data_IF_957669001863
#
_entry.id   IF_957669001863
#
_cell.length_a   1.000
_cell.length_b   1.000
_cell.length_c   1.000
_cell.angle_alpha   90.00
_cell.angle_beta   90.00
_cell.angle_gamma   90.00
#
_symmetry.space_group_name_H-M   'P 1'
#
loop_
_entity.id
_entity.type
_entity.pdbx_description
1 polymer ?
#
# COMPACT_ATOMS: atom_id res chain seq x y z
N UNK A 1 -26.50 -27.80 -23.24
CA UNK A 1 -25.91 -28.48 -22.11
C UNK A 1 -24.60 -27.85 -22.26
N UNK A 2 -23.75 -27.45 -23.66
CA UNK A 2 -22.68 -26.64 -23.26
C UNK A 2 -22.47 -25.20 -23.48
N UNK A 3 -23.91 -24.72 -24.16
CA UNK A 3 -24.54 -23.45 -24.27
C UNK A 3 -25.25 -22.94 -23.01
N UNK A 4 -25.01 -23.37 -22.04
CA UNK A 4 -25.47 -22.59 -20.67
C UNK A 4 -24.15 -22.25 -19.91
N UNK A 5 -23.31 -23.24 -19.93
CA UNK A 5 -22.31 -22.88 -18.82
C UNK A 5 -21.15 -21.46 -19.62
N UNK A 6 -20.93 -21.77 -20.80
CA UNK A 6 -20.20 -20.25 -21.52
C UNK A 6 -20.80 -19.54 -20.77
N UNK A 7 -22.56 -19.05 -21.47
CA UNK A 7 -23.12 -17.80 -20.53
C UNK A 7 -22.82 -17.51 -19.19
N UNK A 8 -22.92 -18.10 -18.39
CA UNK A 8 -22.86 -17.88 -17.02
C UNK A 8 -21.21 -17.96 -16.48
N UNK A 9 -20.25 -18.00 -17.33
CA UNK A 9 -18.69 -17.76 -16.85
C UNK A 9 -18.49 -16.43 -17.80
N UNK A 10 -19.57 -16.33 -18.80
CA UNK A 10 -19.17 -14.52 -19.66
C UNK A 10 -20.01 -13.34 -18.97
N UNK A 11 -21.26 -14.11 -17.99
CA UNK A 11 -22.12 -13.22 -17.00
C UNK A 11 -20.68 -12.54 -15.89
N UNK A 12 -20.46 -14.20 -15.41
CA UNK A 12 -19.56 -13.79 -14.01
C UNK A 12 -17.96 -13.01 -14.41
N UNK A 13 -17.64 -12.79 -15.59
CA UNK A 13 -16.46 -11.88 -16.14
C UNK A 13 -17.00 -10.72 -16.37
N UNK A 14 -18.40 -10.34 -15.98
CA UNK A 14 -18.82 -9.04 -15.97
C UNK A 14 -18.21 -9.05 -14.08
N UNK A 15 -17.25 -9.26 -13.69
CA UNK A 15 -16.28 -8.75 -12.66
C UNK A 15 -16.73 -7.10 -12.52
N UNK A 16 -17.01 -6.70 -11.68
CA UNK A 16 -17.30 -5.10 -11.25
C UNK A 16 -15.57 -4.61 -11.47
N UNK A 17 -14.55 -4.61 -12.47
CA UNK A 17 -13.58 -4.12 -12.53
C UNK A 17 -13.67 -2.46 -12.93
N UNK A 18 -13.30 -2.12 -12.08
CA UNK A 18 -12.75 -0.38 -11.74
C UNK A 18 -12.98 -0.07 -13.46
N UNK A 19 -13.75 0.51 -13.73
CA UNK A 19 -13.50 1.17 -15.08
C UNK A 19 -12.11 2.45 -14.91
N UNK A 20 -11.37 2.13 -15.81
CA UNK A 20 -10.22 3.48 -16.05
C UNK A 20 -10.80 4.54 -15.34
N UNK A 21 -11.93 5.32 -15.82
CA UNK A 21 -12.54 6.88 -15.33
C UNK A 21 -12.09 6.86 -13.87
N UNK A 22 -12.56 5.86 -13.04
CA UNK A 22 -13.13 5.52 -11.47
C UNK A 22 -11.01 5.71 -11.01
N UNK A 23 -10.50 4.98 -11.86
CA UNK A 23 -8.59 5.05 -11.75
C UNK A 23 -8.08 6.44 -11.67
N UNK A 24 -8.81 7.10 -13.13
CA UNK A 24 -7.97 8.47 -12.86
C UNK A 24 -8.33 9.44 -11.65
N UNK A 25 -9.50 9.63 -11.23
CA UNK A 25 -10.20 10.34 -10.07
C UNK A 25 -8.70 9.99 -8.82
N UNK A 26 -8.93 8.45 -8.37
CA UNK A 26 -8.06 7.90 -7.97
C UNK A 26 -6.32 8.76 -7.76
N UNK A 27 -5.90 8.42 -9.09
CA UNK A 27 -4.75 8.79 -9.55
C UNK A 27 -4.21 10.34 -8.93
N UNK A 28 -5.16 11.36 -9.01
CA UNK A 28 -5.49 12.70 -8.94
C UNK A 28 -5.02 12.56 -7.19
N UNK A 29 -5.83 11.98 -6.31
CA UNK A 29 -5.91 12.04 -5.18
C UNK A 29 -4.32 11.90 -4.34
N UNK A 30 -4.47 10.31 -5.10
CA UNK A 30 -2.71 9.83 -5.14
C UNK A 30 -1.80 10.48 -5.33
N UNK A 31 -2.36 11.85 -5.65
CA UNK A 31 -0.57 13.15 -5.88
C UNK A 31 -1.32 14.06 -4.78
N UNK A 32 -1.98 13.93 -3.95
CA UNK A 32 -2.07 14.81 -3.12
C UNK A 32 -1.54 14.03 -1.96
N UNK A 33 0.10 14.11 -1.16
CA UNK A 33 0.78 12.86 -0.63
C UNK A 33 -0.18 12.57 1.11
N UNK A 34 -1.18 13.53 1.95
CA UNK A 34 -1.30 13.60 2.76
C UNK A 34 -2.67 12.89 2.61
N UNK A 35 -3.62 12.94 1.34
CA UNK A 35 -5.01 12.78 1.11
C UNK A 35 -4.26 11.01 0.76
N UNK A 36 -3.44 10.83 0.25
CA UNK A 36 -3.27 9.64 -0.19
C UNK A 36 -3.22 8.28 1.05
N UNK A 37 -2.89 8.61 1.82
CA UNK A 37 -2.30 8.31 2.96
C UNK A 37 -4.04 8.29 4.24
N UNK A 38 -5.11 9.23 4.00
CA UNK A 38 -6.20 8.98 4.53
C UNK A 38 -6.66 8.21 3.67
N UNK A 39 -6.93 8.28 1.97
CA UNK A 39 -7.31 7.14 1.16
C UNK A 39 -7.22 6.02 1.75
N UNK A 40 -5.85 5.44 1.81
CA UNK A 40 -5.36 4.04 2.25
C UNK A 40 -6.05 3.87 3.92
N UNK A 41 -6.25 4.09 4.52
CA UNK A 41 -6.91 4.06 5.65
C UNK A 41 -8.43 3.51 5.64
N UNK A 42 -9.33 5.03 4.52
CA UNK A 42 -10.89 4.76 4.47
C UNK A 42 -10.73 3.86 3.46
N UNK A 43 -10.12 3.32 3.00
CA UNK A 43 -10.45 1.50 1.99
C UNK A 43 -9.99 0.69 2.52
N UNK A 44 -8.82 0.41 3.12
CA UNK A 44 -8.41 -0.45 3.91
C UNK A 44 -9.78 -1.33 4.95
N UNK A 45 -10.09 -0.08 5.60
CA UNK A 45 -11.20 -0.35 6.60
C UNK A 45 -12.77 -0.03 6.43
N UNK A 46 -12.89 0.78 5.27
CA UNK A 46 -14.46 0.79 5.10
C UNK A 46 -15.02 0.74 3.59
N UNK A 47 -14.13 -0.02 2.74
CA UNK A 47 -14.45 -0.18 0.76
C UNK A 47 -14.94 -1.60 0.86
N UNK A 48 -16.35 -1.54 0.37
CA UNK A 48 -17.33 -2.85 -0.11
C UNK A 48 -16.04 -2.99 -1.32
N UNK A 49 -15.68 -2.48 -2.38
CA UNK A 49 -15.22 -3.11 -3.50
C UNK A 49 -14.01 -3.64 -2.95
N UNK A 50 -13.75 -4.92 -3.39
CA UNK A 50 -12.51 -5.32 -3.34
C UNK A 50 -10.98 -5.13 -3.74
N UNK A 51 -11.30 -4.97 -4.57
CA UNK A 51 -10.44 -4.37 -5.73
C UNK A 51 -9.28 -2.86 -4.84
N UNK A 52 -10.45 -1.95 -4.41
CA UNK A 52 -9.63 -0.95 -3.84
C UNK A 52 -9.63 -1.37 -2.17
N UNK A 53 -10.11 -2.12 -1.82
CA UNK A 53 -9.40 -2.81 -0.40
C UNK A 53 -8.33 -3.38 -0.27
N UNK A 54 -8.13 -4.43 -1.20
CA UNK A 54 -6.75 -4.75 -1.87
C UNK A 54 -5.47 -3.84 -1.85
N UNK A 55 -6.00 -3.17 -2.76
CA UNK A 55 -4.37 -2.34 -3.05
C UNK A 55 -4.10 -1.68 -1.81
N UNK A 56 -5.20 -0.93 -1.19
CA UNK A 56 -4.92 -0.18 0.12
C UNK A 56 -4.23 -1.32 1.22
N UNK A 57 -4.73 -2.24 1.53
CA UNK A 57 -4.15 -3.43 2.48
C UNK A 57 -2.77 -3.35 2.29
N UNK A 58 -2.74 -4.05 0.88
CA UNK A 58 -1.24 -3.98 0.38
C UNK A 58 -0.08 -3.19 0.51
N UNK A 59 -0.66 -1.71 0.12
CA UNK A 59 0.54 -0.51 0.23
C UNK A 59 0.59 -0.34 1.45
N UNK A 60 -0.32 -0.55 2.68
CA UNK A 60 -0.52 -0.16 4.44
C UNK A 60 0.61 -0.95 4.40
N UNK A 61 0.87 -2.91 4.20
CA UNK A 61 2.04 -3.98 4.49
C UNK A 61 2.88 -3.40 4.31
N UNK A 62 3.66 -3.20 2.64
CA UNK A 62 4.36 -2.33 2.23
C UNK A 62 4.89 -1.31 3.33
N UNK A 63 4.55 -0.72 3.15
CA UNK A 63 4.86 0.89 4.21
C UNK A 63 5.29 0.49 5.21
N UNK A 64 4.66 -0.48 5.90
CA UNK A 64 4.80 -0.91 7.31
C UNK A 64 6.32 -2.20 7.58
N UNK A 65 6.38 -2.22 6.19
CA UNK A 65 7.48 -2.95 5.64
C UNK A 65 8.71 -2.40 5.94
N UNK A 66 8.27 -1.22 5.07
CA UNK A 66 9.78 -0.06 4.36
C UNK A 66 9.88 0.81 5.68
N UNK A 67 9.00 1.14 6.73
CA UNK A 67 9.18 1.63 8.12
C UNK A 67 9.98 0.76 8.84
N UNK A 68 9.87 -0.49 8.90
CA UNK A 68 10.45 -1.51 10.24
C UNK A 68 11.96 -1.36 9.67
N UNK A 69 11.84 -1.82 8.16
CA UNK A 69 13.13 -1.98 8.06
C UNK A 69 13.83 -0.21 7.78
N UNK A 70 13.50 0.90 7.57
CA UNK A 70 14.26 2.12 7.94
C UNK A 70 14.47 2.05 9.40
N UNK A 71 13.73 2.06 10.16
CA UNK A 71 14.30 1.92 12.14
C UNK A 71 14.98 0.78 12.37
N UNK A 72 14.97 -0.22 11.53
CA UNK A 72 16.03 -1.13 12.22
C UNK A 72 17.26 -0.82 11.64
N UNK A 73 17.68 0.00 10.30
CA UNK A 73 18.84 0.43 9.45
C UNK A 73 19.39 1.89 10.56
N UNK A 74 17.91 2.48 10.98
CA UNK A 74 18.31 3.97 11.80
C UNK A 74 19.20 3.46 12.99
N UNK A 75 18.32 2.29 13.42
CA UNK A 75 18.89 2.17 15.41
C UNK A 75 20.43 1.86 14.66
N UNK A 76 20.83 0.89 13.97
CA UNK A 76 21.97 0.08 13.74
C UNK A 76 22.92 1.46 13.62
N UNK A 77 22.14 2.41 12.61
CA UNK A 77 23.62 3.44 12.16
C UNK A 77 23.74 4.21 13.41
N UNK A 78 22.83 4.87 13.94
CA UNK A 78 23.42 5.51 15.36
C UNK A 78 23.64 4.84 16.59
N UNK A 79 24.03 3.55 16.38
CA UNK A 79 24.33 2.36 17.41
C UNK A 79 26.22 2.98 17.19
N UNK A 80 26.38 2.59 15.88
CA UNK A 80 27.92 2.42 15.16
C UNK A 80 28.07 3.68 15.49
N UNK A 81 27.96 4.96 14.70
CA UNK A 81 27.63 6.36 14.61
C UNK A 81 28.23 7.02 16.22
N UNK A 82 27.51 6.49 17.14
CA UNK A 82 27.65 6.98 18.86
C UNK A 82 28.61 6.02 19.28
N UNK A 83 29.34 4.77 18.76
CA UNK A 83 30.48 3.89 19.38
C UNK A 83 31.76 4.88 18.53
N UNK A 84 31.54 4.72 17.44
CA UNK A 84 32.53 6.13 16.65
C UNK A 84 32.95 7.13 17.36
N UNK A 85 32.05 8.23 18.35
CA UNK A 85 32.20 9.46 18.63
C UNK A 85 32.54 9.11 19.68
N UNK A 86 32.63 8.04 20.52
CA UNK A 86 32.90 8.06 22.20
C UNK A 86 34.53 7.38 22.17
N UNK A 87 35.36 7.52 21.49
CA UNK A 87 36.81 6.52 21.34
C UNK A 87 37.78 7.84 20.84
N UNK A 88 37.40 9.43 21.02
CA UNK A 88 37.99 10.47 20.46
C UNK A 88 38.64 11.78 21.44
N UNK A 89 38.03 11.03 23.28
CA UNK A 89 38.34 11.70 24.12
C UNK A 89 39.61 11.46 25.41
N UNK A 90 40.73 11.41 24.67
CA UNK A 90 41.87 10.79 25.46
C UNK A 90 42.57 12.15 25.17
N UNK A 91 42.68 12.71 26.48
CA UNK A 91 43.78 14.27 26.51
C UNK A 91 45.01 14.08 26.25
#
# INVERSE_FOLDING_TARGET
>A
MQNETTSEYSAQYNHKEMTTKSWVGTILLLMIPLVNLVLLFVWGFGSENSQRKNYSRATLIVMGIVLAVYLVIFVIFFILAGMAGGFSTSP
#
